data_IF_420557719309
#
_entry.id   IF_420557719309
#
_cell.length_a   1.000
_cell.length_b   1.000
_cell.length_c   1.000
_cell.angle_alpha   90.00
_cell.angle_beta   90.00
_cell.angle_gamma   90.00
#
_symmetry.space_group_name_H-M   'P 1'
#
loop_
_entity.id
_entity.type
_entity.pdbx_description
1 polymer ?
#
# COMPACT_ATOMS: atom_id res chain seq x y z
N UNK A 1 -15.84 25.51 -40.76
CA UNK A 1 -15.38 25.95 -39.46
C UNK A 1 -16.10 25.51 -38.48
N UNK A 2 -17.59 25.51 -38.21
CA UNK A 2 -18.17 25.54 -37.14
C UNK A 2 -18.41 23.88 -36.94
N UNK A 3 -18.71 23.14 -37.47
CA UNK A 3 -18.84 21.38 -37.39
C UNK A 3 -16.77 20.59 -36.54
N UNK A 4 -15.93 21.25 -37.48
CA UNK A 4 -14.38 20.86 -37.39
C UNK A 4 -14.45 21.07 -35.70
N UNK A 5 -14.59 22.26 -35.32
CA UNK A 5 -15.13 22.52 -33.96
C UNK A 5 -15.81 21.97 -33.05
N UNK A 6 -16.83 22.09 -33.54
CA UNK A 6 -17.77 20.99 -32.49
C UNK A 6 -17.22 19.26 -32.56
N UNK A 7 -16.68 18.81 -33.32
CA UNK A 7 -16.05 17.46 -33.61
C UNK A 7 -14.30 17.35 -32.45
N UNK A 8 -13.51 18.85 -32.22
CA UNK A 8 -12.66 18.93 -31.53
C UNK A 8 -13.01 18.96 -30.20
N UNK A 9 -13.94 19.75 -29.93
CA UNK A 9 -14.38 19.98 -29.04
C UNK A 9 -15.47 18.67 -28.26
N UNK A 10 -15.92 18.07 -28.78
CA UNK A 10 -15.92 16.66 -28.35
C UNK A 10 -15.72 15.65 -28.40
N UNK A 11 -13.92 15.53 -29.10
CA UNK A 11 -13.21 14.66 -29.26
C UNK A 11 -12.12 15.20 -27.47
N UNK A 12 -12.10 16.03 -27.38
CA UNK A 12 -11.56 16.80 -25.77
C UNK A 12 -12.42 16.46 -24.81
N UNK A 13 -13.32 16.34 -24.94
CA UNK A 13 -14.24 16.58 -24.00
C UNK A 13 -14.53 14.50 -23.33
N UNK A 14 -14.10 14.06 -24.46
CA UNK A 14 -13.79 12.24 -24.58
C UNK A 14 -12.78 11.91 -23.88
N UNK A 15 -11.62 12.75 -24.14
CA UNK A 15 -10.41 12.82 -23.37
C UNK A 15 -10.65 13.02 -21.99
N UNK A 16 -10.99 13.96 -21.80
CA UNK A 16 -10.74 15.21 -20.32
C UNK A 16 -11.95 14.39 -19.45
N UNK A 17 -13.06 14.35 -19.57
CA UNK A 17 -14.18 14.19 -18.80
C UNK A 17 -13.90 12.40 -17.72
N UNK A 18 -13.19 11.22 -18.56
CA UNK A 18 -13.27 10.35 -17.59
C UNK A 18 -12.02 10.17 -15.77
N UNK A 19 -10.73 10.98 -16.68
CA UNK A 19 -10.01 11.64 -15.66
C UNK A 19 -10.55 12.51 -14.82
N UNK A 20 -11.23 13.52 -15.05
CA UNK A 20 -11.88 14.37 -14.18
C UNK A 20 -13.17 13.20 -13.13
N UNK A 21 -13.68 12.34 -13.59
CA UNK A 21 -14.86 11.66 -12.91
C UNK A 21 -13.71 11.08 -12.07
N UNK A 22 -12.79 9.94 -12.78
CA UNK A 22 -12.44 9.53 -11.59
C UNK A 22 -11.23 10.49 -11.00
N UNK A 23 -11.39 11.52 -10.66
CA UNK A 23 -10.98 12.14 -9.40
C UNK A 23 -12.04 12.53 -8.57
N UNK A 24 -13.15 13.10 -9.28
CA UNK A 24 -14.64 13.13 -8.54
C UNK A 24 -14.73 12.04 -7.41
N UNK A 25 -14.53 10.84 -8.24
CA UNK A 25 -14.85 9.44 -7.22
C UNK A 25 -13.80 9.46 -6.69
N UNK A 26 -12.62 9.42 -6.62
CA UNK A 26 -11.49 9.73 -5.48
C UNK A 26 -11.62 10.40 -4.79
N UNK A 27 -12.15 11.60 -5.19
CA UNK A 27 -12.21 12.47 -3.45
C UNK A 27 -13.28 12.40 -3.14
N UNK A 28 -14.70 11.58 -3.49
CA UNK A 28 -15.97 11.42 -3.04
C UNK A 28 -15.28 10.32 -2.15
N UNK A 29 -14.97 9.19 -2.44
CA UNK A 29 -14.56 7.89 -1.96
C UNK A 29 -13.47 8.36 -0.58
N UNK A 30 -12.39 9.23 -0.73
CA UNK A 30 -11.79 9.56 0.13
C UNK A 30 -12.29 10.44 1.35
N UNK A 31 -13.16 10.80 1.22
CA UNK A 31 -13.77 12.00 2.07
C UNK A 31 -14.92 11.09 3.61
N UNK A 32 -15.81 10.08 2.56
CA UNK A 32 -16.61 8.77 3.25
C UNK A 32 -15.94 7.85 4.28
N UNK A 33 -15.81 8.42 5.81
CA UNK A 33 -15.01 7.42 6.10
C UNK A 33 -16.23 6.05 6.37
N UNK A 34 -15.47 5.20 6.29
CA UNK A 34 -15.59 3.33 6.99
C UNK A 34 -15.02 2.98 8.29
N UNK A 35 -15.96 2.06 8.95
CA UNK A 35 -15.58 1.48 10.27
C UNK A 35 -15.03 3.09 11.45
N UNK A 36 -15.63 4.28 11.22
CA UNK A 36 -15.60 5.11 12.22
C UNK A 36 -15.47 4.98 13.50
N UNK A 37 -16.50 4.22 13.88
CA UNK A 37 -16.29 3.24 15.18
C UNK A 37 -15.37 2.55 15.85
N UNK A 38 -14.24 2.71 14.95
CA UNK A 38 -12.95 1.45 15.43
C UNK A 38 -12.32 1.77 16.53
N UNK A 39 -13.00 2.75 17.93
CA UNK A 39 -12.27 2.59 18.93
C UNK A 39 -12.19 1.70 19.46
N UNK A 40 -10.71 0.92 19.55
CA UNK A 40 -10.34 -0.49 20.44
C UNK A 40 -10.32 -0.53 21.63
N UNK A 41 -11.39 -0.60 21.80
CA UNK A 41 -12.00 -0.88 23.71
C UNK A 41 -10.65 -1.65 24.41
N UNK A 42 -9.75 -1.96 23.80
CA UNK A 42 -8.92 -3.29 24.50
C UNK A 42 -7.37 -3.14 23.55
N UNK A 43 -7.26 -1.72 23.13
CA UNK A 43 -5.84 -1.46 22.58
C UNK A 43 -4.85 -2.52 22.65
N UNK A 44 -4.32 -3.12 22.57
CA UNK A 44 -3.06 -4.19 23.03
C UNK A 44 -1.72 -3.50 22.47
N UNK A 45 -1.76 -3.25 20.91
CA UNK A 45 -0.38 -3.34 20.16
C UNK A 45 -0.94 -2.13 19.27
N UNK A 46 0.47 -1.20 19.15
CA UNK A 46 0.66 -0.14 18.43
C UNK A 46 1.10 -0.58 16.56
N UNK A 47 0.72 -0.13 15.93
CA UNK A 47 1.24 0.17 14.28
C UNK A 47 0.80 1.18 14.10
N UNK A 48 1.44 1.01 12.36
CA UNK A 48 1.83 2.61 12.20
C UNK A 48 1.55 2.29 10.81
N UNK A 49 0.84 3.60 10.16
CA UNK A 49 1.06 4.29 8.80
C UNK A 49 1.94 5.33 8.42
N UNK A 50 2.98 4.81 7.10
CA UNK A 50 3.54 5.30 6.71
C UNK A 50 3.90 6.24 5.17
N UNK A 51 3.29 7.11 5.26
CA UNK A 51 3.48 8.23 4.03
C UNK A 51 4.77 8.19 3.35
N UNK A 52 5.19 7.43 2.23
CA UNK A 52 6.55 7.88 1.55
C UNK A 52 6.34 8.28 0.09
N UNK A 53 6.07 9.66 0.63
CA UNK A 53 5.78 10.60 -1.02
C UNK A 53 4.28 10.32 -1.54
N UNK A 54 3.80 9.43 -2.73
CA UNK A 54 3.18 9.02 -2.94
C UNK A 54 2.37 7.13 -2.99
N UNK A 55 3.40 6.65 -2.22
CA UNK A 55 2.78 5.56 -1.77
C UNK A 55 2.73 5.51 -0.07
N UNK A 56 2.11 4.43 0.50
CA UNK A 56 1.44 4.16 2.15
C UNK A 56 2.06 2.62 2.24
N UNK A 57 2.70 2.86 3.70
CA UNK A 57 3.41 1.20 4.24
C UNK A 57 2.09 1.37 5.31
N UNK A 58 2.14 -0.13 5.94
CA UNK A 58 1.56 -0.43 7.03
C UNK A 58 2.87 -1.12 8.30
N UNK A 59 3.71 -0.32 8.82
CA UNK A 59 4.51 -0.94 9.57
C UNK A 59 3.87 -1.66 11.12
N UNK A 60 4.20 -2.82 11.11
CA UNK A 60 3.87 -3.94 12.29
C UNK A 60 5.01 -4.00 12.93
N UNK A 61 4.70 -3.96 14.34
CA UNK A 61 5.91 -4.57 15.21
C UNK A 61 6.27 -6.49 14.78
N UNK A 62 7.90 -6.42 14.10
CA UNK A 62 7.93 -7.85 14.18
C UNK A 62 7.72 -9.13 14.46
N UNK A 63 7.57 -8.96 15.90
CA UNK A 63 7.34 -10.03 16.80
C UNK A 63 6.56 -9.59 18.15
N UNK A 64 5.61 -10.66 17.65
CA UNK A 64 4.08 -10.63 18.71
C UNK A 64 3.92 -11.99 19.38
N UNK A 65 2.81 -11.94 19.69
CA UNK A 65 2.04 -13.33 20.46
C UNK A 65 1.50 -14.17 19.31
N UNK A 66 0.81 -13.37 18.06
CA UNK A 66 -0.08 -13.63 17.24
C UNK A 66 1.17 -14.23 15.77
N UNK A 67 2.36 -13.56 15.64
CA UNK A 67 3.30 -13.43 14.50
C UNK A 67 4.32 -13.48 14.59
N UNK A 68 5.57 -13.88 14.07
CA UNK A 68 6.81 -13.58 13.88
C UNK A 68 7.27 -13.36 12.69
N UNK A 69 7.15 -12.28 11.93
CA UNK A 69 7.28 -11.81 10.55
C UNK A 69 8.52 -11.99 10.12
N UNK A 70 9.46 -11.99 10.61
CA UNK A 70 10.73 -12.77 10.40
C UNK A 70 11.03 -13.93 9.97
N UNK A 71 10.69 -14.88 10.68
CA UNK A 71 10.11 -16.16 10.24
C UNK A 71 9.65 -16.41 8.91
N UNK A 72 9.00 -15.53 8.59
CA UNK A 72 8.52 -15.87 7.02
C UNK A 72 9.02 -15.10 6.17
N UNK A 73 9.06 -13.56 6.48
CA UNK A 73 9.88 -12.47 4.94
C UNK A 73 11.21 -12.31 6.49
N UNK A 74 11.81 -13.12 5.37
CA UNK A 74 13.36 -13.40 6.09
C UNK A 74 14.47 -12.17 6.25
N UNK A 75 15.48 -11.46 7.29
CA UNK A 75 15.97 -10.57 7.34
C UNK A 75 17.14 -11.36 5.62
N UNK A 76 17.72 -12.52 6.06
CA UNK A 76 18.22 -13.22 5.02
C UNK A 76 18.12 -12.49 3.48
N UNK A 77 16.59 -12.43 3.30
CA UNK A 77 16.23 -12.19 1.77
C UNK A 77 16.54 -10.70 1.43
N UNK A 78 17.47 -10.26 2.74
CA UNK A 78 17.70 -8.52 2.41
C UNK A 78 18.94 -7.96 2.63
N UNK A 79 19.78 -7.20 1.96
CA UNK A 79 21.21 -6.93 1.85
C UNK A 79 22.08 -6.66 2.99
N UNK A 80 21.24 -6.11 3.79
CA UNK A 80 21.69 -6.17 5.27
C UNK A 80 21.93 -6.90 6.27
N UNK A 81 20.98 -7.81 5.76
CA UNK A 81 20.25 -8.97 7.08
C UNK A 81 19.95 -8.39 8.96
N UNK A 82 19.17 -6.97 8.87
CA UNK A 82 19.36 -6.54 9.62
C UNK A 82 18.97 -7.93 10.95
N UNK A 83 19.68 -7.20 12.71
CA UNK A 83 19.16 -7.67 13.50
C UNK A 83 18.68 -6.99 14.20
N UNK A 84 17.58 -7.47 15.25
CA UNK A 84 16.77 -6.31 16.07
C UNK A 84 16.12 -5.73 15.72
N UNK A 85 14.88 -5.60 14.79
CA UNK A 85 14.37 -5.40 13.86
C UNK A 85 13.16 -4.88 14.84
N UNK A 86 12.96 -3.70 15.53
CA UNK A 86 11.23 -3.62 16.14
C UNK A 86 10.26 -3.89 15.09
N UNK A 87 10.20 -3.29 13.95
CA UNK A 87 9.14 -3.08 12.83
C UNK A 87 9.72 -3.78 11.63
N UNK A 88 8.42 -4.15 11.03
CA UNK A 88 8.52 -4.53 9.74
C UNK A 88 7.61 -3.51 8.82
N UNK A 89 7.67 -2.86 7.93
CA UNK A 89 7.12 -2.16 7.08
C UNK A 89 6.37 -3.26 5.61
N UNK A 90 5.03 -2.98 5.68
CA UNK A 90 4.94 -3.40 4.50
C UNK A 90 3.99 -2.52 3.47
N UNK A 91 4.50 -2.78 1.93
CA UNK A 91 3.72 -1.92 0.95
C UNK A 91 3.21 -2.88 -0.26
N UNK A 92 2.77 -2.32 -1.53
CA UNK A 92 2.19 -3.29 -2.11
C UNK A 92 1.66 -2.25 -3.78
N UNK A 93 2.66 -2.81 -4.56
CA UNK A 93 2.18 -2.55 -6.11
C UNK A 93 2.64 -3.22 -7.26
N UNK A 94 2.73 -2.29 -8.59
CA UNK A 94 3.37 -3.25 -9.81
C UNK A 94 4.90 -2.88 -9.61
N UNK A 95 5.15 -4.90 -9.95
CA UNK A 95 6.48 -5.07 -9.74
C UNK A 95 7.00 -4.51 -11.15
N UNK A 96 6.81 -4.53 -12.35
CA UNK A 96 7.32 -3.77 -13.24
C UNK A 96 7.43 -2.28 -12.74
N UNK A 97 6.90 -1.38 -12.48
CA UNK A 97 6.79 -0.11 -11.85
C UNK A 97 7.82 -0.42 -11.10
N UNK A 98 8.05 -1.61 -9.87
CA UNK A 98 9.34 -0.90 -9.20
C UNK A 98 10.43 -1.34 -9.44
N UNK A 99 10.23 -2.43 -10.53
CA UNK A 99 12.05 -2.42 -11.12
C UNK A 99 12.77 -1.09 -12.17
N UNK A 100 11.32 0.16 -12.46
CA UNK A 100 12.12 0.86 -13.51
C UNK A 100 11.54 1.67 -13.39
N UNK A 101 11.20 2.23 -12.14
CA UNK A 101 10.73 3.84 -11.41
C UNK A 101 11.26 3.27 -9.97
N UNK A 102 12.48 3.49 -9.47
CA UNK A 102 13.08 3.11 -8.22
C UNK A 102 12.71 4.66 -7.73
N UNK A 103 13.19 5.46 -8.25
CA UNK A 103 12.33 6.84 -7.83
C UNK A 103 11.18 7.87 -8.48
N UNK A 104 10.81 8.47 -8.35
CA UNK A 104 9.30 9.41 -8.77
C UNK A 104 10.20 10.06 -9.87
N UNK A 105 11.49 10.32 -10.20
CA UNK A 105 11.79 11.11 -11.08
C UNK A 105 12.43 10.58 -12.72
N UNK A 106 12.60 8.83 -12.03
CA UNK A 106 12.67 7.65 -13.20
C UNK A 106 11.21 7.45 -14.03
N UNK A 107 10.49 8.65 -13.71
CA UNK A 107 8.92 7.89 -14.01
C UNK A 107 8.96 7.94 -15.50
N UNK A 108 8.66 6.82 -16.65
CA UNK A 108 8.11 6.96 -17.74
C UNK A 108 6.82 6.70 -17.44
N UNK A 109 6.06 7.50 -18.77
CA UNK A 109 4.87 7.42 -18.99
C UNK A 109 4.29 5.81 -19.22
N UNK A 110 5.81 5.54 -20.53
CA UNK A 110 4.85 4.08 -20.78
C UNK A 110 4.39 2.74 -19.86
N UNK A 111 5.49 2.96 -18.50
CA UNK A 111 5.12 2.45 -17.39
C UNK A 111 4.06 2.42 -16.70
N UNK A 112 4.00 4.09 -16.12
CA UNK A 112 2.93 4.29 -15.57
C UNK A 112 1.24 3.93 -16.50
N UNK A 113 1.54 3.98 -17.93
CA UNK A 113 -0.02 3.54 -18.50
C UNK A 113 -0.05 2.00 -18.30
N UNK A 114 1.36 1.01 -18.74
CA UNK A 114 0.91 -0.16 -18.43
C UNK A 114 0.45 -0.72 -16.90
N UNK A 115 1.03 0.35 -15.70
CA UNK A 115 0.99 0.00 -14.66
C UNK A 115 -0.82 -0.01 -14.30
N UNK A 116 -1.19 1.10 -15.03
CA UNK A 116 -2.49 1.60 -14.81
C UNK A 116 -3.52 1.00 -15.80
N UNK A 117 -3.49 0.73 -16.61
CA UNK A 117 -4.66 0.30 -17.76
C UNK A 117 -4.40 -0.80 -18.17
N UNK A 118 -3.16 -2.08 -18.01
CA UNK A 118 -2.83 -3.36 -18.14
C UNK A 118 -2.98 -4.33 -16.90
N UNK A 119 -3.12 -5.22 -17.05
CA UNK A 119 -3.50 -5.90 -15.52
C UNK A 119 -1.89 -6.65 -15.73
N UNK A 120 -0.88 -5.80 -14.48
CA UNK A 120 0.43 -6.11 -14.31
C UNK A 120 0.87 -6.72 -12.77
N UNK A 121 1.36 -7.66 -12.75
CA UNK A 121 1.96 -8.09 -11.78
C UNK A 121 3.00 -7.49 -10.57
N UNK A 122 1.91 -7.83 -9.77
CA UNK A 122 2.19 -6.75 -8.22
C UNK A 122 2.82 -7.57 -7.76
N UNK A 123 3.82 -7.13 -6.70
CA UNK A 123 4.62 -7.47 -5.35
C UNK A 123 4.78 -6.88 -4.35
N UNK A 124 4.82 -7.25 -3.17
CA UNK A 124 4.64 -7.25 -2.25
C UNK A 124 6.16 -6.77 -1.64
N UNK A 125 6.23 -5.16 -1.01
CA UNK A 125 7.46 -4.91 -0.57
C UNK A 125 7.47 -4.56 1.11
N UNK A 126 8.77 -5.37 1.84
CA UNK A 126 8.67 -5.98 2.87
C UNK A 126 10.05 -4.54 3.48
N UNK A 127 10.24 -4.24 4.80
CA UNK A 127 11.31 -3.21 4.58
C UNK A 127 11.58 -3.40 6.13
N UNK A 128 12.52 -3.97 6.92
CA UNK A 128 12.65 -3.73 8.39
C UNK A 128 13.04 -2.84 9.11
N UNK A 129 12.72 -2.17 10.12
CA UNK A 129 12.87 -1.14 10.76
C UNK A 129 13.78 -1.29 12.10
N UNK A 130 14.94 -0.95 12.62
CA UNK A 130 15.11 -1.13 14.02
C UNK A 130 14.26 -0.01 15.03
N UNK A 131 14.03 0.86 14.82
CA UNK A 131 13.03 1.71 15.08
C UNK A 131 12.15 2.80 14.44
N UNK A 132 11.18 3.05 14.61
CA UNK A 132 10.04 3.75 14.07
C UNK A 132 10.43 5.07 14.60
N UNK A 133 11.24 5.98 13.85
CA UNK A 133 11.06 7.66 14.29
C UNK A 133 10.34 8.60 13.68
N UNK A 134 9.38 9.21 15.04
CA UNK A 134 8.22 9.82 14.53
C UNK A 134 8.77 10.62 13.93
N UNK A 135 7.41 11.40 12.87
CA UNK A 135 7.96 11.85 12.00
C UNK A 135 6.32 12.54 11.57
N UNK A 136 6.45 13.96 10.58
CA UNK A 136 4.75 14.05 10.44
C UNK A 136 4.26 12.98 9.10
N UNK A 137 5.36 12.10 8.70
CA UNK A 137 4.29 11.45 7.72
C UNK A 137 4.30 10.11 8.31
N UNK A 138 3.82 9.95 9.33
CA UNK A 138 3.68 8.59 10.27
C UNK A 138 2.63 9.08 11.09
N UNK A 139 1.60 7.90 10.84
CA UNK A 139 -0.08 8.13 11.73
C UNK A 139 0.86 6.71 12.71
N UNK A 140 0.42 6.90 14.10
CA UNK A 140 0.26 5.76 15.11
C UNK A 140 -1.22 5.23 15.72
N UNK A 141 -1.38 4.19 14.86
CA UNK A 141 -2.74 3.32 15.78
C UNK A 141 -3.06 2.37 16.62
N UNK A 142 -3.49 2.29 17.32
CA UNK A 142 -3.91 1.66 18.54
C UNK A 142 -4.76 0.26 18.17
N UNK A 143 -4.29 -0.70 17.67
CA UNK A 143 -5.01 -2.15 17.07
C UNK A 143 -5.53 -3.15 18.56
N UNK A 144 -6.41 -3.23 18.47
CA UNK A 144 -6.94 -4.92 19.08
C UNK A 144 -5.70 -6.24 18.51
N UNK A 145 -6.04 -7.22 19.67
CA UNK A 145 -5.93 -8.46 18.65
C UNK A 145 -6.41 -8.86 17.95
N UNK A 146 -7.50 -8.93 17.46
CA UNK A 146 -8.86 -9.46 16.54
C UNK A 146 -8.29 -8.71 15.20
N UNK A 147 -8.32 -6.99 14.98
CA UNK A 147 -7.67 -6.48 14.13
C UNK A 147 -5.61 -6.44 13.57
N UNK A 148 -5.26 -6.65 14.68
CA UNK A 148 -4.04 -7.33 14.01
C UNK A 148 -3.96 -8.77 13.51
N UNK A 149 -4.98 -9.61 13.80
CA UNK A 149 -5.20 -11.09 13.22
C UNK A 149 -5.47 -10.74 11.54
N UNK A 150 -6.68 -9.50 11.41
CA UNK A 150 -7.09 -9.75 10.76
C UNK A 150 -6.01 -9.20 9.11
N UNK A 151 -4.90 -8.13 9.64
CA UNK A 151 -4.51 -7.17 9.33
C UNK A 151 -3.12 -8.52 8.73
N UNK A 152 -2.67 -8.95 10.08
CA UNK A 152 -1.94 -10.43 9.17
C UNK A 152 -2.51 -11.48 8.10
N UNK A 153 -3.34 -11.54 8.40
CA UNK A 153 -4.14 -12.27 7.18
C UNK A 153 -4.37 -11.97 5.95
N UNK A 154 -4.28 -10.97 5.90
CA UNK A 154 -5.00 -9.70 4.38
C UNK A 154 -3.45 -9.59 3.83
N UNK A 155 -2.18 -9.30 4.54
CA UNK A 155 -0.83 -9.13 4.38
C UNK A 155 -0.35 -10.76 3.55
N UNK A 156 -0.77 -11.66 4.63
CA UNK A 156 -0.05 -13.36 4.04
C UNK A 156 -1.26 -13.62 2.60
N UNK A 157 -2.15 -13.65 3.01
CA UNK A 157 -3.25 -13.43 1.78
C UNK A 157 -2.76 -13.10 -0.46
N UNK A 158 -1.99 -11.59 0.54
CA UNK A 158 -1.79 -10.83 -0.62
C UNK A 158 -0.49 -11.38 -1.21
N UNK A 159 -0.09 -12.72 -0.41
CA UNK A 159 1.31 -13.32 -0.89
C UNK A 159 1.06 -14.71 -1.01
N UNK A 160 0.02 -15.38 -0.90
CA UNK A 160 -0.96 -16.72 -1.07
C UNK A 160 -0.26 -17.89 0.03
N UNK A 161 0.17 -17.29 1.20
CA UNK A 161 0.98 -18.06 2.59
C UNK A 161 0.22 -18.36 3.46
N UNK A 162 0.55 -19.38 4.49
CA UNK A 162 -0.07 -19.65 5.74
C UNK A 162 1.08 -19.36 6.72
N UNK A 163 0.88 -18.61 7.96
CA UNK A 163 1.65 -17.97 8.96
C UNK A 163 2.93 -18.84 9.25
N UNK A 164 2.98 -20.03 8.58
CA UNK A 164 3.84 -21.31 8.83
C UNK A 164 5.35 -20.98 7.33
N UNK A 165 4.86 -20.74 6.23
CA UNK A 165 5.01 -21.12 4.96
C UNK A 165 5.99 -20.28 4.92
N UNK A 166 6.96 -20.84 4.15
CA UNK A 166 8.52 -20.02 3.53
C UNK A 166 8.12 -19.05 2.20
N UNK A 167 8.52 -18.24 2.27
CA UNK A 167 8.38 -17.17 1.16
C UNK A 167 9.73 -16.93 0.15
N UNK A 168 9.57 -17.17 -1.40
CA UNK A 168 11.08 -16.87 -2.17
C UNK A 168 11.27 -14.97 -2.03
N UNK A 169 12.22 -14.40 -2.22
CA UNK A 169 12.31 -12.93 -2.79
C UNK A 169 12.59 -13.33 -4.06
N UNK A 170 11.60 -11.59 -4.50
CA UNK A 170 11.83 -11.34 -5.95
C UNK A 170 13.70 -11.12 -6.47
N UNK A 171 14.37 -11.78 -7.11
CA UNK A 171 15.84 -11.61 -6.79
C UNK A 171 16.11 -10.34 -7.78
N UNK A 172 17.17 -9.67 -7.13
CA UNK A 172 18.33 -8.83 -7.53
C UNK A 172 17.30 -6.92 -7.50
N UNK A 173 16.06 -7.27 -6.55
CA UNK A 173 15.37 -6.14 -6.79
C UNK A 173 15.36 -5.46 -4.75
N UNK A 174 15.70 -4.45 -5.14
CA UNK A 174 16.16 -3.60 -3.63
C UNK A 174 15.92 -2.08 -3.75
N UNK A 175 15.10 -1.41 -3.06
CA UNK A 175 15.30 0.06 -2.87
C UNK A 175 16.11 0.53 -1.75
N UNK A 176 16.31 -0.03 -0.38
CA UNK A 176 16.50 -0.49 0.31
C UNK A 176 17.87 -1.53 1.11
N UNK A 177 18.74 -1.57 2.17
CA UNK A 177 19.51 -2.25 1.73
C UNK A 177 18.77 -3.08 3.11
N UNK A 178 17.92 -3.15 3.56
CA UNK A 178 17.07 -3.62 4.91
C UNK A 178 15.35 -4.11 4.37
N UNK A 179 15.06 -3.91 3.01
CA UNK A 179 13.83 -4.48 2.40
C UNK A 179 14.20 -5.95 1.68
N UNK A 180 13.40 -6.38 0.54
CA UNK A 180 13.23 -7.02 0.04
C UNK A 180 11.53 -7.02 -0.40
N UNK A 181 11.86 -7.51 -1.68
CA UNK A 181 10.02 -8.37 -2.52
C UNK A 181 9.63 -9.21 -2.95
N UNK A 182 8.42 -9.62 -2.48
CA UNK A 182 7.52 -10.82 -2.86
C UNK A 182 6.59 -11.03 -4.00
N UNK A 183 6.61 -11.51 -4.77
CA UNK A 183 5.33 -11.97 -5.74
C UNK A 183 4.32 -12.06 -5.12
N UNK A 184 3.10 -10.96 -5.20
CA UNK A 184 2.01 -11.18 -5.20
C UNK A 184 0.54 -12.02 -6.10
N UNK A 185 -0.44 -12.24 -5.42
CA UNK A 185 -1.44 -13.41 -6.10
C UNK A 185 -2.17 -12.62 -7.26
N UNK A 186 -1.97 -11.15 -6.58
CA UNK A 186 -3.21 -10.24 -7.16
C UNK A 186 -2.34 -9.06 -8.23
N UNK A 187 -3.00 -8.45 -8.56
CA UNK A 187 -2.85 -7.58 -9.80
C UNK A 187 -3.09 -5.88 -9.75
N UNK A 188 -1.84 -5.61 -10.36
CA UNK A 188 -2.28 -4.02 -9.95
C UNK A 188 -3.33 -3.79 -11.27
N UNK A 189 -3.57 -2.02 -11.16
CA UNK A 189 -4.41 -1.92 -12.29
C UNK A 189 -4.94 -0.42 -11.55
N UNK A 190 -5.23 0.91 -12.50
CA UNK A 190 -5.71 2.15 -12.02
C UNK A 190 -6.70 1.72 -11.03
N UNK A 191 -7.72 1.02 -10.61
CA UNK A 191 -8.77 1.08 -9.62
C UNK A 191 -8.49 -0.08 -8.14
N UNK A 192 -6.68 -1.03 -8.07
CA UNK A 192 -6.55 -1.27 -7.03
C UNK A 192 -4.79 -1.16 -7.74
N UNK A 193 -4.48 0.12 -6.44
CA UNK A 193 -3.27 0.48 -6.35
C UNK A 193 -3.20 0.17 -5.54
N UNK A 194 -1.51 0.81 -4.82
CA UNK A 194 -0.97 0.60 -3.61
C UNK A 194 -2.15 1.50 -2.57
N UNK A 195 -2.32 2.60 -2.49
CA UNK A 195 -2.72 3.24 -1.55
C UNK A 195 -4.24 2.79 -0.97
N UNK A 196 -4.93 1.89 -2.11
CA UNK A 196 -6.18 0.99 -2.57
C UNK A 196 -5.83 -0.29 -1.67
N UNK A 197 -4.42 -0.93 -1.86
CA UNK A 197 -4.20 -1.88 -1.19
C UNK A 197 -4.29 -1.61 0.59
N UNK A 198 -3.40 -1.01 1.06
CA UNK A 198 -3.40 -0.14 2.27
C UNK A 198 -4.61 0.16 2.95
N UNK A 199 -5.55 0.79 1.91
CA UNK A 199 -7.32 1.29 2.86
C UNK A 199 -8.17 0.19 2.72
N UNK A 200 -7.52 -1.22 1.75
CA UNK A 200 -8.50 -2.05 2.03
C UNK A 200 -8.10 -3.37 3.11
N UNK A 201 -6.54 -3.46 3.22
CA UNK A 201 -5.70 -3.93 4.95
C UNK A 201 -6.61 -2.74 5.77
N UNK A 202 -6.82 -1.95 6.06
CA UNK A 202 -7.45 -1.35 6.92
C UNK A 202 -8.71 -1.65 7.29
N UNK A 203 -9.41 -1.42 6.16
CA UNK A 203 -11.03 -2.12 6.22
C UNK A 203 -11.23 -3.15 6.38
N UNK A 204 -10.85 -4.02 6.33
CA UNK A 204 -10.59 -5.70 6.03
C UNK A 204 -10.45 -5.99 7.84
N UNK A 205 -9.55 -5.22 8.38
CA UNK A 205 -9.42 -5.33 10.00
C UNK A 205 -10.41 -4.64 10.71
N UNK A 206 -11.34 -3.96 10.16
CA UNK A 206 -11.72 -3.41 10.65
C UNK A 206 -11.53 -2.07 11.48
N UNK A 207 -10.41 -1.35 10.97
CA UNK A 207 -10.12 -0.08 11.37
C UNK A 207 -10.42 1.23 10.28
N UNK A 208 -10.37 2.60 11.10
CA UNK A 208 -11.05 3.52 10.33
C UNK A 208 -10.58 3.49 8.80
N UNK A 209 -11.00 4.04 7.58
CA UNK A 209 -10.34 3.66 6.87
C UNK A 209 -11.11 4.56 5.09
N UNK A 210 -11.17 4.84 4.29
CA UNK A 210 -11.84 5.76 3.86
C UNK A 210 -12.68 4.61 2.49
N UNK A 211 -13.45 4.82 2.02
CA UNK A 211 -14.71 4.12 0.78
C UNK A 211 -13.45 3.48 0.21
N UNK A 212 -12.90 4.26 -0.47
CA UNK A 212 -12.27 3.95 -1.54
C UNK A 212 -11.16 4.75 -2.11
N UNK A 213 -9.91 5.50 -2.17
CA UNK A 213 -9.01 6.26 -2.65
C UNK A 213 -7.68 5.09 -3.17
N UNK A 214 -7.45 6.01 -4.18
CA UNK A 214 -5.97 5.42 -4.98
C UNK A 214 -4.73 6.32 -4.40
N UNK A 215 -4.81 7.50 -3.74
CA UNK A 215 -4.35 8.44 -2.89
C UNK A 215 -3.80 8.35 -1.38
N UNK A 216 -2.57 8.63 -1.18
CA UNK A 216 -2.04 8.40 0.17
C UNK A 216 -2.96 9.62 0.83
N UNK A 217 -3.26 11.09 0.67
CA UNK A 217 -4.10 11.69 0.92
C UNK A 217 -5.42 11.23 1.84
N UNK A 218 -6.27 10.27 1.12
CA UNK A 218 -7.59 10.25 1.53
C UNK A 218 -7.37 9.18 2.72
N UNK A 219 -6.36 8.72 2.91
CA UNK A 219 -6.18 7.62 3.94
C UNK A 219 -5.72 8.17 5.14
N UNK A 220 -4.58 9.28 4.86
CA UNK A 220 -4.57 10.27 6.01
C UNK A 220 -5.27 11.26 6.96
N UNK A 221 -5.69 11.45 5.98
CA UNK A 221 -7.59 12.47 6.34
C UNK A 221 -8.44 11.91 7.13
N UNK A 222 -8.07 10.43 7.15
CA UNK A 222 -9.39 9.69 7.73
C UNK A 222 -8.31 9.69 9.35
N UNK A 223 -7.00 9.99 9.80
CA UNK A 223 -6.73 10.22 11.35
C UNK A 223 -5.97 11.36 11.22
N UNK A 224 -6.51 12.73 10.56
CA UNK A 224 -6.25 13.71 11.03
C UNK A 224 -7.31 14.32 11.88
N UNK A 225 -6.63 14.85 13.36
CA UNK A 225 -7.52 15.33 13.87
C UNK A 225 -8.23 17.05 13.70
#
# INVERSE_FOLDING_TARGET
MKQGLRYLIKFLLILIVPPVIYLLFALIGSIIPVNSNSESKSAEMEIYLYKQDMHTDILLPVNTKIISWDSIFKPEHTLAQPKNSEFIGFGWGDLNFYRNTPQWEDLKLSVAFKALFLKSQSALHTRFYQKVTFSDNLVKISVSEDQYIKLTEYILETVNIKKSGKIQPVQDLHYYRSDAFYLSKTSFSLFKTCNTWTNSALKNAGLQACLWTPFPQGIFYQYSD
#
